data_IF_073723963775
#
_entry.id   IF_073723963775
#
_cell.length_a   1.000
_cell.length_b   1.000
_cell.length_c   1.000
_cell.angle_alpha   90.00
_cell.angle_beta   90.00
_cell.angle_gamma   90.00
#
_symmetry.space_group_name_H-M   'P 1'
#
loop_
_entity.id
_entity.type
_entity.pdbx_description
1 polymer ?
#
# COMPACT_ATOMS: atom_id res chain seq x y z
N UNK A 1 20.28 -46.84 8.80
CA UNK A 1 20.53 -44.96 8.84
C UNK A 1 20.03 -43.99 7.90
N UNK A 2 20.28 -43.90 6.62
CA UNK A 2 19.46 -43.84 5.18
C UNK A 2 18.49 -43.70 4.97
N UNK A 3 17.49 -44.50 5.82
CA UNK A 3 15.47 -44.24 5.64
C UNK A 3 15.19 -43.66 6.71
N UNK A 4 15.92 -43.83 8.25
CA UNK A 4 15.44 -43.08 9.52
C UNK A 4 15.84 -41.15 8.82
N UNK A 5 16.97 -41.49 8.65
CA UNK A 5 17.11 -39.35 8.28
C UNK A 5 16.23 -39.36 7.10
N UNK A 6 15.80 -39.95 6.00
CA UNK A 6 14.87 -39.40 5.28
C UNK A 6 13.79 -39.08 5.56
N UNK A 7 13.20 -39.93 6.34
CA UNK A 7 11.86 -39.97 7.33
C UNK A 7 11.95 -38.80 7.90
N UNK A 8 13.01 -38.12 8.77
CA UNK A 8 13.03 -37.33 9.47
C UNK A 8 13.21 -36.02 8.56
N UNK A 9 13.81 -35.68 7.39
CA UNK A 9 13.75 -34.70 6.38
C UNK A 9 12.26 -34.95 5.83
N UNK A 10 11.79 -35.93 5.92
CA UNK A 10 10.40 -35.71 5.14
C UNK A 10 9.75 -35.08 5.98
N UNK A 11 9.55 -35.19 7.26
CA UNK A 11 8.83 -35.06 8.46
C UNK A 11 9.37 -33.34 8.76
N UNK A 12 10.67 -33.24 8.72
CA UNK A 12 10.52 -31.69 8.76
C UNK A 12 10.14 -30.87 7.96
N UNK A 13 10.01 -31.54 7.15
CA UNK A 13 9.73 -30.53 5.30
C UNK A 13 8.28 -30.37 5.72
N UNK A 14 7.39 -32.21 5.92
CA UNK A 14 5.96 -31.50 5.84
C UNK A 14 5.69 -30.25 7.14
N UNK A 15 5.93 -30.21 8.44
CA UNK A 15 6.20 -29.95 9.56
C UNK A 15 5.92 -28.29 8.79
N UNK A 16 7.30 -27.89 8.07
CA UNK A 16 7.46 -26.43 7.83
C UNK A 16 6.36 -26.11 6.80
N UNK A 17 5.77 -27.29 6.13
CA UNK A 17 4.86 -26.48 4.95
C UNK A 17 3.53 -26.02 5.58
N UNK A 18 3.03 -27.08 6.24
CA UNK A 18 2.23 -27.35 7.51
C UNK A 18 1.80 -25.55 7.94
N UNK A 19 2.82 -25.31 8.63
CA UNK A 19 3.30 -24.28 9.91
C UNK A 19 2.73 -22.59 8.50
N UNK A 20 3.66 -23.14 6.88
CA UNK A 20 3.35 -21.74 6.03
C UNK A 20 1.68 -21.76 5.56
N UNK A 21 0.83 -22.64 5.32
CA UNK A 21 0.02 -22.93 5.16
C UNK A 21 -1.04 -22.23 5.93
N UNK A 22 -0.99 -22.83 7.36
CA UNK A 22 -1.71 -22.15 8.20
C UNK A 22 -1.61 -20.71 8.45
N UNK A 23 -0.41 -20.22 8.61
CA UNK A 23 -0.16 -18.83 8.43
C UNK A 23 -0.44 -18.02 7.29
N UNK A 24 -0.17 -18.42 5.89
CA UNK A 24 -1.60 -18.13 4.80
C UNK A 24 -2.64 -18.06 5.22
N UNK A 25 -3.74 -19.40 5.42
CA UNK A 25 -4.55 -19.23 6.16
C UNK A 25 -5.01 -18.27 7.21
N UNK A 26 -4.68 -18.40 8.09
CA UNK A 26 -4.66 -17.17 9.11
C UNK A 26 -4.91 -16.00 8.71
N UNK A 27 -3.75 -15.18 7.71
CA UNK A 27 -3.62 -14.18 7.33
C UNK A 27 -5.20 -13.99 6.02
N UNK A 28 -5.32 -15.03 5.16
CA UNK A 28 -6.19 -15.05 4.42
C UNK A 28 -7.85 -14.71 5.10
N UNK A 29 -7.69 -15.26 6.48
CA UNK A 29 -8.89 -14.92 7.64
C UNK A 29 -9.00 -13.91 7.89
N UNK A 30 -7.99 -13.57 8.89
CA UNK A 30 -7.99 -12.11 8.81
C UNK A 30 -8.55 -11.27 8.17
N UNK A 31 -7.63 -11.40 6.16
CA UNK A 31 -8.55 -10.52 5.20
C UNK A 31 -10.07 -10.12 5.10
N UNK A 32 -10.10 -11.63 5.14
CA UNK A 32 -12.03 -11.87 5.04
C UNK A 32 -12.84 -11.50 6.20
N UNK A 33 -12.30 -11.65 7.44
CA UNK A 33 -13.10 -10.92 8.24
C UNK A 33 -13.50 -9.39 8.47
N UNK A 34 -12.00 -8.95 8.02
CA UNK A 34 -12.01 -7.69 7.79
C UNK A 34 -12.39 -6.90 6.85
N UNK A 35 -12.49 -7.40 5.71
CA UNK A 35 -13.10 -7.22 4.64
C UNK A 35 -12.53 -5.91 4.42
N UNK A 36 -11.45 -5.79 4.59
CA UNK A 36 -10.45 -4.12 4.13
C UNK A 36 -10.36 -4.10 3.03
N UNK A 37 -9.67 -5.41 1.96
CA UNK A 37 -9.50 -5.15 0.55
C UNK A 37 -10.87 -4.95 -0.50
N UNK A 38 -12.03 -5.80 0.00
CA UNK A 38 -13.18 -5.46 -0.40
C UNK A 38 -13.49 -3.86 -0.02
N UNK A 39 -13.38 -3.26 1.13
CA UNK A 39 -13.99 -1.86 1.25
C UNK A 39 -12.52 -1.13 -0.05
N UNK A 40 -11.81 -1.31 -0.19
CA UNK A 40 -10.80 -0.27 -0.46
C UNK A 40 -10.80 -0.58 -2.15
N UNK A 41 -11.05 -1.87 -2.58
CA UNK A 41 -11.41 -1.73 -3.78
C UNK A 41 -12.99 -0.97 -4.27
N UNK A 42 -13.74 -1.09 -3.45
CA UNK A 42 -15.26 -0.26 -3.57
C UNK A 42 -15.10 0.80 -3.66
N UNK A 43 -14.57 1.41 -2.55
CA UNK A 43 -13.50 3.29 -2.51
C UNK A 43 -12.56 3.40 -4.10
N UNK A 44 -11.95 2.72 -4.24
CA UNK A 44 -11.31 3.06 -5.84
C UNK A 44 -12.33 2.56 -6.67
N UNK A 45 -13.09 2.18 -7.02
CA UNK A 45 -14.10 1.85 -7.90
C UNK A 45 -14.98 2.67 -8.18
N UNK A 46 -15.56 3.75 -6.92
CA UNK A 46 -16.48 4.41 -6.49
C UNK A 46 -16.91 5.66 -7.71
N UNK A 47 -17.76 6.12 -7.94
CA UNK A 47 -18.32 6.88 -9.24
C UNK A 47 -17.56 8.07 -8.71
N UNK A 48 -17.92 8.57 -7.80
CA UNK A 48 -16.95 9.89 -7.02
C UNK A 48 -16.38 9.47 -5.95
N UNK A 49 -15.61 10.16 -5.49
CA UNK A 49 -14.39 9.80 -4.43
C UNK A 49 -14.93 11.41 -3.53
N UNK A 50 -15.11 10.72 -2.01
CA UNK A 50 -15.86 11.76 -0.89
C UNK A 50 -14.64 11.71 0.18
N UNK A 51 -14.97 12.45 0.70
CA UNK A 51 -14.18 12.10 2.19
C UNK A 51 -14.25 10.96 2.92
N UNK A 52 -15.58 10.30 2.68
CA UNK A 52 -15.96 9.24 2.95
C UNK A 52 -14.34 7.98 2.25
N UNK A 53 -14.15 8.03 0.91
CA UNK A 53 -13.18 7.10 0.63
C UNK A 53 -11.48 7.69 0.81
N UNK A 54 -11.22 8.88 1.62
CA UNK A 54 -10.65 9.21 2.00
C UNK A 54 -10.41 8.94 3.66
N UNK A 55 -11.30 8.64 3.71
CA UNK A 55 -11.32 7.93 5.49
C UNK A 55 -11.22 6.34 5.34
N UNK A 56 -11.79 5.67 4.12
CA UNK A 56 -11.17 4.32 3.86
C UNK A 56 -9.57 4.13 3.51
N UNK A 57 -9.62 5.08 2.82
CA UNK A 57 -7.32 5.23 2.33
C UNK A 57 -6.78 5.46 4.06
N UNK A 58 -7.35 5.82 4.66
CA UNK A 58 -7.06 6.92 6.26
C UNK A 58 -6.49 5.83 7.05
N UNK A 59 -7.77 4.74 7.21
CA UNK A 59 -7.99 3.69 7.86
C UNK A 59 -6.92 2.80 7.49
N UNK A 60 -6.49 2.36 6.51
CA UNK A 60 -6.10 1.31 6.02
C UNK A 60 -4.34 1.64 5.98
N UNK A 61 -3.86 2.83 6.60
CA UNK A 61 -2.66 3.28 7.12
C UNK A 61 -2.45 3.20 8.26
N UNK A 62 -1.10 3.16 8.92
CA UNK A 62 -0.54 3.65 10.15
C UNK A 62 -0.98 4.75 11.09
N UNK A 63 -1.52 4.55 12.01
CA UNK A 63 -1.79 5.94 12.89
C UNK A 63 -0.85 7.03 12.13
N UNK A 64 0.41 6.77 13.02
CA UNK A 64 1.28 7.68 12.98
C UNK A 64 2.40 7.10 11.39
N UNK A 65 2.67 8.18 11.12
CA UNK A 65 3.88 7.66 9.95
C UNK A 65 4.95 7.35 10.84
N UNK A 66 5.18 6.37 9.90
CA UNK A 66 6.56 5.69 10.14
C UNK A 66 8.15 5.92 9.99
N UNK A 67 8.93 6.10 11.07
CA UNK A 67 9.93 6.70 11.35
C UNK A 67 11.31 6.25 10.19
N UNK A 68 12.47 7.32 10.20
CA UNK A 68 13.42 6.95 9.29
C UNK A 68 13.15 5.66 7.94
N UNK A 69 12.37 6.58 7.29
CA UNK A 69 11.98 5.85 5.61
C UNK A 69 13.11 5.94 4.76
N UNK A 70 12.89 4.99 4.28
CA UNK A 70 14.31 5.30 2.71
C UNK A 70 13.24 5.53 1.47
N UNK A 71 13.27 6.37 0.39
CA UNK A 71 12.73 6.43 -0.69
C UNK A 71 12.72 5.21 -1.27
N UNK A 72 11.30 5.81 -1.87
CA UNK A 72 11.05 4.32 -2.70
C UNK A 72 10.40 3.07 -1.68
N UNK A 73 10.58 3.26 -0.70
CA UNK A 73 9.75 1.92 0.18
C UNK A 73 8.27 2.05 0.49
N UNK A 74 7.50 0.96 0.40
CA UNK A 74 5.82 1.19 0.75
C UNK A 74 6.05 2.14 1.95
N UNK A 75 7.06 1.76 3.04
CA UNK A 75 6.47 3.04 4.07
C UNK A 75 6.99 4.45 4.01
N UNK A 76 7.19 4.68 3.00
CA UNK A 76 8.31 6.35 2.42
C UNK A 76 6.55 6.39 1.79
N UNK A 77 5.96 5.64 0.51
CA UNK A 77 4.90 5.77 -0.09
C UNK A 77 3.48 6.33 0.82
N UNK A 78 3.73 5.11 2.07
CA UNK A 78 2.28 5.60 3.12
C UNK A 78 2.50 6.28 3.49
N UNK A 79 3.42 7.26 3.94
CA UNK A 79 3.28 8.54 4.80
C UNK A 79 3.37 9.47 3.83
N UNK A 80 3.68 9.28 2.65
CA UNK A 80 3.11 10.58 1.69
C UNK A 80 1.57 10.54 1.36
N UNK A 81 0.98 8.73 1.57
CA UNK A 81 -0.67 8.93 1.32
C UNK A 81 -1.17 9.33 3.13
N UNK A 82 -0.50 8.99 4.33
CA UNK A 82 -1.03 9.74 5.39
C UNK A 82 -1.23 11.46 5.30
N UNK A 83 -0.36 11.90 4.86
CA UNK A 83 0.30 13.52 5.22
C UNK A 83 -1.10 14.03 4.06
N UNK A 84 -1.16 13.40 2.45
CA UNK A 84 -2.15 13.77 1.90
C UNK A 84 -3.53 13.69 2.32
N UNK A 85 -4.00 12.33 2.90
CA UNK A 85 -5.19 12.15 3.14
C UNK A 85 -5.49 13.20 4.66
N UNK A 86 -4.49 13.50 5.38
CA UNK A 86 -4.72 14.63 6.77
C UNK A 86 -4.88 16.06 6.05
N UNK A 87 -4.08 15.96 4.80
CA UNK A 87 -4.26 17.23 4.14
C UNK A 87 -5.91 17.46 3.91
N UNK A 88 -6.31 16.49 2.38
CA UNK A 88 -7.59 16.63 2.30
C UNK A 88 -8.58 16.67 2.97
N UNK A 89 -8.54 15.90 4.43
CA UNK A 89 -9.21 15.96 5.40
C UNK A 89 -9.75 17.48 5.91
N UNK A 90 -8.71 17.84 6.11
CA UNK A 90 -8.85 19.16 7.02
C UNK A 90 -9.18 20.40 5.42
N UNK A 91 -8.96 19.99 4.43
CA UNK A 91 -9.52 20.72 3.24
C UNK A 91 -11.55 20.65 3.52
N UNK A 92 -11.39 19.69 3.19
CA UNK A 92 -13.03 19.22 2.91
C UNK A 92 -13.60 19.19 4.23
N UNK A 93 -13.25 19.26 5.65
CA UNK A 93 -13.93 19.28 6.84
C UNK A 93 -14.57 20.76 7.21
N UNK A 94 -13.54 21.71 6.89
CA UNK A 94 -13.28 22.88 7.52
C UNK A 94 -14.56 24.11 6.34
N UNK A 95 -14.46 23.48 4.83
CA UNK A 95 -14.95 24.19 4.00
C UNK A 95 -16.59 23.65 3.64
N UNK A 96 -16.91 22.61 4.50
CA UNK A 96 -18.29 21.96 4.17
C UNK A 96 -18.81 21.43 2.77
N UNK A 97 -17.75 21.21 1.98
CA UNK A 97 -17.87 21.19 0.76
C UNK A 97 -17.81 19.27 0.64
N UNK A 98 -18.77 19.02 -0.57
CA UNK A 98 -19.26 17.66 -0.38
C UNK A 98 -18.57 16.93 -1.55
N UNK A 99 -17.73 17.27 -2.17
CA UNK A 99 -16.73 16.33 -3.32
C UNK A 99 -15.49 16.97 -3.63
N UNK A 100 -14.10 15.97 -3.91
CA UNK A 100 -12.69 16.71 -4.03
C UNK A 100 -12.73 16.61 -5.74
N UNK A 101 -11.84 17.86 -5.23
CA UNK A 101 -11.66 17.73 -6.89
C UNK A 101 -10.79 17.06 -8.04
N UNK A 102 -11.43 16.56 -9.28
CA UNK A 102 -10.92 15.74 -9.94
C UNK A 102 -9.84 14.82 -10.00
N UNK A 103 -8.51 15.49 -9.81
CA UNK A 103 -7.37 15.50 -9.71
C UNK A 103 -7.35 14.72 -8.38
N UNK A 104 -7.78 15.32 -7.43
CA UNK A 104 -7.98 14.33 -5.60
C UNK A 104 -7.90 13.31 -5.32
N UNK A 105 -9.38 13.26 -6.70
CA UNK A 105 -10.30 11.77 -5.99
C UNK A 105 -9.21 10.89 -7.35
N UNK A 106 -8.43 11.38 -8.32
CA UNK A 106 -7.52 10.19 -9.35
C UNK A 106 -6.51 9.81 -8.22
N UNK A 107 -6.16 11.16 -7.52
CA UNK A 107 -4.92 10.80 -6.20
C UNK A 107 -4.94 9.92 -5.27
N UNK A 108 -6.44 10.05 -5.02
CA UNK A 108 -6.81 9.18 -3.69
C UNK A 108 -7.25 7.53 -4.51
N UNK A 109 -7.41 7.03 -5.49
CA UNK A 109 -7.58 5.82 -6.36
C UNK A 109 -6.05 5.36 -6.88
N UNK A 110 -4.86 6.41 -6.85
CA UNK A 110 -3.69 5.61 -7.45
C UNK A 110 -3.70 5.26 -5.82
N UNK A 111 -3.46 5.86 -4.45
CA UNK A 111 -3.20 5.09 -3.37
C UNK A 111 -3.84 4.00 -3.08
N UNK A 112 -5.33 3.89 -3.05
CA UNK A 112 -5.80 3.13 -3.03
C UNK A 112 -5.48 1.65 -3.77
N UNK A 113 -5.35 2.06 -4.82
CA UNK A 113 -4.17 1.07 -6.00
C UNK A 113 -3.11 0.27 -5.58
N UNK A 114 -2.06 1.09 -5.08
CA UNK A 114 -1.16 1.05 -4.90
C UNK A 114 -1.23 0.28 -3.01
N UNK A 115 -1.98 0.71 -2.07
CA UNK A 115 -2.66 -0.43 -1.20
C UNK A 115 -2.70 -1.67 -1.36
N UNK A 116 -3.88 -2.24 -2.53
CA UNK A 116 -3.90 -3.38 -3.33
C UNK A 116 -3.25 -4.07 -3.83
N UNK A 117 -2.05 -3.23 -4.62
CA UNK A 117 -1.41 -4.47 -5.40
C UNK A 117 -0.18 -4.80 -4.33
N UNK A 118 0.43 -3.38 -3.57
CA UNK A 118 1.47 -4.20 -2.18
C UNK A 118 1.31 -5.62 -1.73
N UNK A 119 -0.13 -5.55 -1.43
CA UNK A 119 -1.06 -6.63 -0.57
C UNK A 119 -1.08 -7.65 -1.70
N UNK A 120 -1.12 -7.76 -2.43
CA UNK A 120 -0.87 -9.10 -3.83
C UNK A 120 0.06 -9.46 -4.06
N UNK A 121 1.77 -8.35 -4.14
CA UNK A 121 2.36 -9.06 -4.34
C UNK A 121 3.19 -9.31 -3.19
N UNK A 122 2.66 -8.56 -1.94
CA UNK A 122 3.57 -9.33 -0.70
C UNK A 122 2.81 -10.83 -0.28
N UNK A 123 1.91 -10.93 -1.01
CA UNK A 123 1.21 -12.62 -0.81
C UNK A 123 1.47 -13.81 -1.39
N UNK A 124 1.95 -12.90 -3.17
CA UNK A 124 2.23 -13.84 -4.34
C UNK A 124 3.67 -14.28 -3.86
N UNK A 125 4.34 -13.42 -3.22
CA UNK A 125 5.50 -13.52 -2.76
C UNK A 125 5.91 -14.43 -2.04
N UNK A 126 5.34 -14.54 -1.51
CA UNK A 126 4.76 -15.55 -0.44
C UNK A 126 4.39 -16.92 -0.63
N UNK A 127 3.94 -17.30 -1.16
CA UNK A 127 3.36 -18.18 -1.89
C UNK A 127 4.02 -18.93 -3.01
N UNK A 128 5.66 -18.02 -3.68
CA UNK A 128 6.61 -18.12 -4.52
C UNK A 128 7.56 -18.51 -3.71
N UNK A 129 8.01 -18.48 -2.70
CA UNK A 129 9.01 -18.67 -1.76
C UNK A 129 8.93 -20.16 -1.48
N UNK A 130 7.77 -20.96 -1.42
CA UNK A 130 7.29 -22.13 -1.11
C UNK A 130 7.84 -23.14 -2.56
N UNK A 131 7.74 -22.72 -3.55
CA UNK A 131 7.88 -23.48 -4.90
C UNK A 131 9.48 -23.36 -4.70
N UNK A 132 10.12 -24.31 -4.20
CA UNK A 132 11.29 -24.87 -4.32
C UNK A 132 12.25 -24.18 -5.64
N UNK A 133 12.05 -24.23 -6.94
CA UNK A 133 12.35 -23.90 -7.90
C UNK A 133 12.65 -22.35 -8.13
N UNK A 134 13.85 -21.61 -8.34
CA UNK A 134 14.12 -20.18 -8.39
C UNK A 134 13.22 -19.60 -9.94
N UNK A 135 12.36 -18.91 -8.73
CA UNK A 135 12.15 -17.75 -9.37
C UNK A 135 12.71 -16.74 -8.64
N UNK A 136 13.85 -16.25 -9.32
CA UNK A 136 14.82 -15.61 -8.92
C UNK A 136 13.81 -14.03 -8.49
N UNK A 137 12.63 -13.88 -7.85
CA UNK A 137 12.13 -12.73 -7.53
C UNK A 137 13.55 -11.71 -6.73
N UNK A 138 13.59 -10.47 -7.20
CA UNK A 138 14.90 -9.35 -6.53
C UNK A 138 13.93 -8.98 -5.71
N UNK A 139 14.35 -10.00 -4.57
CA UNK A 139 13.78 -8.98 -3.31
C UNK A 139 14.64 -7.92 -2.60
N UNK A 140 15.15 -7.65 -3.78
CA UNK A 140 16.46 -6.82 -3.54
C UNK A 140 15.80 -5.70 -4.20
N UNK A 141 15.05 -5.39 -4.58
CA UNK A 141 15.12 -4.19 -5.68
C UNK A 141 12.85 -3.87 -4.91
N UNK A 142 12.77 -2.47 -4.21
CA UNK A 142 11.87 -1.76 -4.37
C UNK A 142 10.94 -2.27 -5.35
N UNK A 143 9.80 -2.81 -4.67
CA UNK A 143 8.85 -2.49 -6.27
C UNK A 143 8.72 -1.53 -7.15
N UNK A 144 8.95 -1.69 -8.32
CA UNK A 144 8.86 -0.24 -9.34
C UNK A 144 7.80 0.43 -8.92
N UNK A 145 6.51 -0.10 -8.84
CA UNK A 145 5.16 0.04 -9.16
C UNK A 145 5.04 1.30 -7.35
N UNK A 146 6.48 0.92 -6.76
CA UNK A 146 5.91 2.04 -5.12
C UNK A 146 5.88 3.74 -5.95
N UNK A 147 7.65 3.50 -6.76
CA UNK A 147 8.16 4.76 -7.61
C UNK A 147 7.16 5.23 -8.70
N UNK A 148 6.14 4.27 -9.67
CA UNK A 148 5.62 4.94 -10.06
C UNK A 148 4.03 5.22 -9.25
N UNK A 149 3.82 4.81 -8.67
CA UNK A 149 2.97 5.71 -7.79
C UNK A 149 3.37 6.97 -7.02
N UNK A 150 4.16 7.20 -6.75
CA UNK A 150 4.61 8.32 -6.68
C UNK A 150 4.15 9.54 -7.80
N UNK A 151 5.74 9.02 -9.27
CA UNK A 151 5.17 9.52 -10.20
C UNK A 151 3.97 9.93 -11.00
N UNK A 152 3.17 8.96 -10.63
CA UNK A 152 1.84 9.20 -10.95
C UNK A 152 1.03 10.62 -10.02
N UNK A 153 0.84 10.05 -8.72
CA UNK A 153 0.62 11.34 -7.96
C UNK A 153 0.98 12.77 -8.32
N UNK A 154 2.15 12.70 -8.51
CA UNK A 154 2.68 13.89 -8.40
C UNK A 154 2.45 14.76 -10.12
N UNK A 155 2.29 13.57 -10.91
CA UNK A 155 1.83 14.23 -12.36
C UNK A 155 0.95 14.91 -12.31
N UNK A 156 -0.56 14.04 -11.70
CA UNK A 156 -1.79 14.17 -11.42
C UNK A 156 -1.75 15.85 -10.73
N UNK A 157 -1.19 15.86 -9.29
CA UNK A 157 -1.25 16.89 -8.81
C UNK A 157 -0.71 18.12 -9.49
N UNK A 158 0.44 18.00 -10.12
CA UNK A 158 0.60 19.14 -11.09
C UNK A 158 -0.35 19.61 -12.18
N UNK A 159 -1.05 18.69 -13.12
CA UNK A 159 -1.84 18.67 -13.35
C UNK A 159 -3.49 19.76 -13.06
N UNK A 160 -2.70 20.68 -12.63
CA UNK A 160 -4.36 21.48 -11.75
C UNK A 160 -3.85 22.76 -11.96
N UNK A 161 -2.04 22.96 -12.90
CA UNK A 161 -1.44 24.04 -13.32
C UNK A 161 -0.61 25.05 -12.02
N UNK A 162 0.41 25.56 -12.58
CA UNK A 162 0.99 26.69 -11.58
C UNK A 162 0.26 27.81 -10.78
N UNK A 163 -0.93 28.17 -11.15
CA UNK A 163 -1.69 29.08 -10.23
C UNK A 163 -2.32 28.32 -8.71
N UNK A 164 -2.59 26.87 -9.02
CA UNK A 164 -2.74 26.36 -7.62
C UNK A 164 -2.40 26.34 -6.47
N UNK A 165 -2.67 26.58 -5.66
CA UNK A 165 -1.68 26.49 -4.04
C UNK A 165 -1.30 24.52 -4.25
N UNK A 166 -2.16 23.78 -4.48
CA UNK A 166 -1.85 22.25 -4.65
C UNK A 166 -0.81 21.85 -5.31
N UNK A 167 -0.53 22.81 -6.85
CA UNK A 167 0.19 22.39 -7.79
C UNK A 167 1.21 21.05 -7.54
N UNK A 168 2.11 21.44 -6.59
CA UNK A 168 3.37 20.80 -6.25
C UNK A 168 2.92 20.21 -4.81
N UNK A 169 1.66 19.91 -3.98
CA UNK A 169 1.11 19.43 -3.03
C UNK A 169 2.22 18.24 -2.81
N UNK A 170 2.16 16.94 -3.35
CA UNK A 170 3.22 15.56 -3.45
C UNK A 170 4.38 16.06 -3.04
N UNK A 171 5.08 16.51 -3.77
CA UNK A 171 6.23 17.12 -4.12
C UNK A 171 6.69 17.82 -2.36
N UNK A 172 5.93 18.74 -2.28
CA UNK A 172 5.81 19.69 -0.98
C UNK A 172 6.23 18.54 0.68
N UNK A 173 4.88 17.89 0.21
CA UNK A 173 4.51 16.21 1.15
C UNK A 173 6.33 15.68 1.19
N UNK A 174 6.98 14.79 0.09
CA UNK A 174 8.13 14.53 0.23
C UNK A 174 9.05 15.09 0.57
N UNK A 175 9.11 16.70 0.38
CA UNK A 175 10.46 17.48 0.74
C UNK A 175 10.52 17.48 2.33
N UNK A 176 8.87 17.78 2.62
CA UNK A 176 9.04 18.09 4.35
C UNK A 176 8.95 16.76 4.71
N UNK A 177 9.20 15.60 4.69
CA UNK A 177 9.63 14.44 5.01
C UNK A 177 10.78 14.22 5.02
N UNK A 178 11.76 14.56 4.28
CA UNK A 178 13.05 14.44 4.03
C UNK A 178 13.89 16.08 5.27
N UNK A 179 13.26 16.30 5.33
CA UNK A 179 13.39 17.62 6.47
C UNK A 179 13.59 16.46 7.99
N UNK A 180 12.95 15.55 8.15
CA UNK A 180 12.45 15.23 9.33
C UNK A 180 13.26 14.08 10.22
N UNK A 181 13.81 13.74 9.11
CA UNK A 181 14.78 12.40 9.01
C UNK A 181 16.37 13.08 9.37
#
# INVERSE_FOLDING_TARGET
MNELVVGLFAALLGAIVSIFTLYTNYRSSLDGISGWRSKLFDAASAKEITLKEVQVLRTALRYEPAKEVQENTFDWISNIMIYYCDYISLKYFEHHETSLLYQEQEIIRVFIRCLLKNHWEYNASMLSSLKFLKLYYNASRQPEFIRETYEKAETICRSLGNGDKEYDLIKRINDRMKEKV
#
